data_IF_892763902661
#
_entry.id   IF_892763902661
#
_cell.length_a   1.000
_cell.length_b   1.000
_cell.length_c   1.000
_cell.angle_alpha   90.00
_cell.angle_beta   90.00
_cell.angle_gamma   90.00
#
_symmetry.space_group_name_H-M   'P 1'
#
loop_
_entity.id
_entity.type
_entity.pdbx_description
1 polymer ?
#
# COMPACT_ATOMS: atom_id res chain seq x y z
N UNK A 1 8.27 3.67 -2.57
CA UNK A 1 7.02 2.42 -2.97
C UNK A 1 6.49 2.01 -1.83
N UNK A 2 4.99 2.23 -1.96
CA UNK A 2 4.52 2.26 -0.35
C UNK A 2 3.05 1.52 -0.78
N UNK A 3 2.83 0.65 -1.91
CA UNK A 3 1.69 -0.21 -2.06
C UNK A 3 2.27 -1.14 -3.09
N UNK A 4 1.84 -2.58 -2.16
CA UNK A 4 2.78 -4.12 -2.92
C UNK A 4 1.45 -4.79 -3.00
N UNK A 5 0.29 -4.24 -3.07
CA UNK A 5 -0.98 -5.43 -3.55
C UNK A 5 -1.35 -6.35 -4.81
N UNK A 6 -0.15 -5.49 -5.66
CA UNK A 6 -0.18 -6.34 -6.87
C UNK A 6 1.35 -6.95 -6.93
N UNK A 7 1.78 -7.52 -5.78
CA UNK A 7 2.83 -8.18 -6.07
C UNK A 7 3.00 -9.95 -6.77
N UNK A 8 2.77 -10.22 -7.61
CA UNK A 8 2.36 -11.28 -8.42
C UNK A 8 3.76 -11.29 -9.69
N UNK A 9 4.64 -12.78 -9.87
CA UNK A 9 5.57 -12.40 -11.18
C UNK A 9 4.96 -12.35 -12.63
N UNK A 10 5.43 -11.24 -13.32
CA UNK A 10 4.61 -10.96 -14.48
C UNK A 10 5.73 -10.09 -15.07
N UNK A 11 6.07 -10.17 -16.52
CA UNK A 11 6.76 -9.04 -17.23
C UNK A 11 7.50 -8.14 -16.45
N UNK A 12 8.26 -7.86 -16.53
CA UNK A 12 9.22 -6.42 -15.64
C UNK A 12 8.89 -5.26 -16.40
N UNK A 13 8.77 -5.62 -17.71
CA UNK A 13 8.83 -4.30 -18.57
C UNK A 13 7.67 -3.66 -18.40
N UNK A 14 6.35 -4.23 -17.80
CA UNK A 14 5.22 -3.77 -17.21
C UNK A 14 5.34 -2.41 -16.02
N UNK A 15 5.92 -2.66 -14.84
CA UNK A 15 6.46 -1.81 -14.28
C UNK A 15 6.79 -0.49 -14.67
N UNK A 16 7.81 -0.99 -15.93
CA UNK A 16 8.71 -0.05 -16.44
C UNK A 16 7.97 0.93 -17.15
N UNK A 17 7.02 0.70 -18.25
CA UNK A 17 6.07 0.98 -18.73
C UNK A 17 5.24 2.09 -17.66
N UNK A 18 4.98 1.60 -16.62
CA UNK A 18 3.85 2.62 -16.00
C UNK A 18 4.93 3.08 -15.16
N UNK A 19 5.77 3.10 -14.84
CA UNK A 19 6.90 4.14 -14.29
C UNK A 19 7.05 5.54 -15.20
N UNK A 20 7.66 5.20 -16.63
CA UNK A 20 7.46 5.99 -17.33
C UNK A 20 6.87 6.58 -18.03
N UNK A 21 5.32 6.07 -18.02
CA UNK A 21 3.71 6.95 -18.14
C UNK A 21 4.00 7.71 -17.04
N UNK A 22 3.94 7.08 -15.98
CA UNK A 22 4.09 8.24 -14.29
C UNK A 22 5.01 9.16 -14.87
N UNK A 23 6.09 9.48 -14.79
CA UNK A 23 6.92 10.73 -15.09
C UNK A 23 6.05 11.67 -16.60
N UNK A 24 5.93 10.76 -17.52
CA UNK A 24 4.89 11.22 -18.72
C UNK A 24 4.05 12.48 -18.30
N UNK A 25 3.08 11.62 -17.52
CA UNK A 25 1.82 12.51 -17.13
C UNK A 25 2.18 13.57 -15.67
N UNK A 26 3.37 13.42 -14.98
CA UNK A 26 3.77 14.03 -13.78
C UNK A 26 4.32 15.43 -14.64
N UNK A 27 5.07 15.33 -15.66
CA UNK A 27 5.31 16.49 -16.58
C UNK A 27 4.57 17.30 -17.45
N UNK A 28 3.25 16.88 -17.32
CA UNK A 28 2.04 17.20 -18.30
C UNK A 28 1.77 18.11 -17.39
N UNK A 29 1.38 17.33 -16.37
CA UNK A 29 0.72 17.76 -14.90
C UNK A 29 1.02 19.36 -14.48
N UNK A 30 2.64 19.08 -14.56
CA UNK A 30 3.39 20.46 -13.91
C UNK A 30 3.67 20.80 -15.71
N UNK A 31 3.26 21.03 -16.39
CA UNK A 31 3.08 22.26 -17.96
C UNK A 31 4.12 22.29 -18.45
N UNK A 32 4.96 20.67 -18.50
CA UNK A 32 6.14 20.87 -19.26
C UNK A 32 5.66 20.33 -20.72
N UNK A 33 6.25 20.55 -21.59
CA UNK A 33 6.40 20.48 -23.42
C UNK A 33 6.41 18.75 -23.27
N UNK A 34 5.74 18.85 -24.67
CA UNK A 34 6.05 16.91 -25.02
C UNK A 34 7.38 16.67 -25.17
N UNK A 35 8.21 17.31 -25.49
CA UNK A 35 9.54 17.33 -25.45
C UNK A 35 10.35 16.93 -24.02
N UNK A 36 10.27 18.10 -23.64
CA UNK A 36 10.53 17.43 -22.07
C UNK A 36 10.27 16.35 -21.05
N UNK A 37 9.02 16.36 -21.61
CA UNK A 37 8.38 15.20 -21.02
C UNK A 37 8.89 13.90 -21.48
N UNK A 38 8.95 13.66 -22.92
CA UNK A 38 9.42 12.42 -23.30
C UNK A 38 11.10 12.43 -23.40
N UNK A 39 11.71 12.96 -23.06
CA UNK A 39 13.29 13.28 -22.17
C UNK A 39 13.23 13.03 -20.63
N UNK A 40 12.05 13.12 -19.80
CA UNK A 40 12.42 12.80 -18.64
C UNK A 40 11.81 11.02 -18.22
N UNK A 41 11.04 11.09 -19.34
CA UNK A 41 10.26 9.56 -19.43
C UNK A 41 11.85 8.33 -19.62
N UNK A 42 12.14 9.04 -20.64
CA UNK A 42 13.74 8.61 -21.31
C UNK A 42 14.83 8.19 -20.24
N UNK A 43 14.91 9.45 -19.84
CA UNK A 43 15.93 9.89 -18.57
C UNK A 43 15.59 8.56 -17.21
N UNK A 44 14.64 8.50 -16.92
CA UNK A 44 13.99 7.51 -16.43
C UNK A 44 14.57 6.20 -16.20
N UNK A 45 14.24 5.74 -17.84
CA UNK A 45 13.87 4.06 -18.40
C UNK A 45 15.97 4.21 -18.19
N UNK A 46 16.07 4.72 -18.71
CA UNK A 46 17.95 4.81 -19.12
C UNK A 46 18.65 4.71 -17.93
N UNK A 47 17.81 5.39 -16.34
CA UNK A 47 18.85 5.41 -15.36
C UNK A 47 18.23 3.76 -14.73
N UNK A 48 17.04 3.07 -14.81
CA UNK A 48 16.91 1.53 -14.54
C UNK A 48 17.65 1.05 -15.29
N UNK A 49 17.66 1.05 -16.83
CA UNK A 49 18.73 0.09 -17.76
C UNK A 49 20.13 0.42 -17.52
N UNK A 50 20.58 1.63 -17.28
CA UNK A 50 21.71 1.26 -16.08
C UNK A 50 22.07 0.76 -14.96
N UNK A 51 21.00 0.94 -14.34
CA UNK A 51 20.89 0.01 -13.11
C UNK A 51 21.17 -1.15 -13.28
N UNK A 52 20.56 -1.79 -13.94
CA UNK A 52 19.68 -3.47 -14.08
C UNK A 52 21.29 -3.70 -14.89
N UNK A 53 21.98 -3.07 -15.75
CA UNK A 53 23.46 -3.51 -16.09
C UNK A 53 24.21 -3.65 -15.12
N UNK A 54 24.56 -2.78 -13.91
CA UNK A 54 25.68 -2.38 -12.92
C UNK A 54 25.30 -4.17 -11.91
N UNK A 55 23.84 -4.06 -11.75
CA UNK A 55 23.05 -5.19 -10.92
C UNK A 55 23.65 -6.91 -11.71
N UNK A 56 23.68 -7.06 -12.70
CA UNK A 56 24.05 -8.01 -13.58
C UNK A 56 25.36 -8.54 -13.71
N UNK A 57 26.45 -7.66 -13.12
CA UNK A 57 27.67 -7.79 -12.93
C UNK A 57 27.78 -8.28 -11.55
N UNK A 58 27.16 -7.92 -10.82
CA UNK A 58 26.91 -8.82 -9.20
C UNK A 58 26.67 -9.57 -9.09
N UNK A 59 26.94 -10.49 -7.48
CA UNK A 59 26.67 -11.83 -7.48
C UNK A 59 25.08 -11.40 -6.65
N UNK A 60 24.38 -12.46 -6.68
CA UNK A 60 22.95 -12.74 -6.46
C UNK A 60 22.98 -12.29 -4.92
N UNK A 61 23.97 -12.74 -3.79
CA UNK A 61 23.98 -11.92 -2.58
C UNK A 61 24.38 -10.71 -2.26
N UNK A 62 25.37 -10.26 -3.19
CA UNK A 62 26.05 -8.54 -3.62
C UNK A 62 24.63 -7.94 -3.82
N UNK A 63 23.43 -8.57 -5.04
CA UNK A 63 22.68 -7.97 -5.44
C UNK A 63 21.16 -7.43 -3.91
N UNK A 64 21.71 -9.22 -3.42
CA UNK A 64 20.55 -8.54 -1.72
C UNK A 64 20.99 -7.81 -0.54
N UNK A 65 22.15 -7.48 -0.59
CA UNK A 65 23.04 -6.60 0.39
C UNK A 65 22.68 -5.06 -0.41
N UNK A 66 22.74 -4.76 -1.91
CA UNK A 66 22.97 -3.85 -2.55
C UNK A 66 21.42 -2.61 -1.82
N UNK A 67 21.91 -1.65 -1.37
CA UNK A 67 21.23 -1.28 -0.80
C UNK A 67 21.65 0.58 -0.82
N UNK A 68 19.81 1.57 -0.94
CA UNK A 68 19.98 2.78 -1.20
C UNK A 68 20.15 3.60 -0.65
N UNK A 69 21.16 4.09 0.51
CA UNK A 69 21.29 4.56 1.57
C UNK A 69 20.47 5.95 1.11
N UNK A 70 20.32 6.73 2.86
CA UNK A 70 19.45 7.70 2.81
C UNK A 70 20.48 8.84 2.72
N UNK A 71 21.46 8.39 3.05
CA UNK A 71 22.09 9.78 2.90
C UNK A 71 23.16 10.04 1.68
N UNK A 72 23.41 8.59 0.97
CA UNK A 72 23.53 8.73 -0.54
C UNK A 72 22.59 9.29 -1.22
N UNK A 73 21.52 9.27 -1.14
CA UNK A 73 19.86 10.41 -2.09
C UNK A 73 20.19 11.48 -1.28
N UNK A 74 20.48 12.07 0.07
CA UNK A 74 20.69 13.75 0.43
C UNK A 74 22.04 13.86 -0.26
N UNK A 75 23.26 13.41 -0.82
CA UNK A 75 24.70 13.74 -0.94
C UNK A 75 24.57 13.60 -2.67
N UNK A 76 23.87 13.12 -3.25
CA UNK A 76 23.13 12.79 -4.85
C UNK A 76 22.25 14.30 -4.87
N UNK A 77 21.64 15.18 -3.67
CA UNK A 77 20.88 16.36 -4.35
C UNK A 77 21.48 17.40 -5.61
N UNK A 78 21.20 17.69 -6.27
CA UNK A 78 21.44 18.53 -7.61
C UNK A 78 21.91 20.37 -7.24
N UNK A 79 21.25 20.28 -5.97
CA UNK A 79 21.47 21.52 -5.55
C UNK A 79 20.79 21.82 -3.94
N UNK A 80 21.84 22.86 -3.03
CA UNK A 80 21.31 22.81 -1.35
C UNK A 80 20.13 22.53 -1.60
N UNK A 81 19.18 23.41 -2.54
CA UNK A 81 17.47 23.29 -2.39
C UNK A 81 16.45 22.20 -2.33
N UNK A 82 17.42 21.19 -3.08
CA UNK A 82 17.46 19.69 -3.32
C UNK A 82 17.59 18.92 -1.49
N UNK A 83 18.89 19.32 -1.27
CA UNK A 83 19.57 18.76 -0.32
C UNK A 83 18.74 18.74 1.06
N UNK A 84 18.75 20.14 0.58
CA UNK A 84 17.60 20.30 2.26
C UNK A 84 16.09 19.75 2.39
N UNK A 85 15.51 19.73 1.20
CA UNK A 85 13.94 18.82 0.99
C UNK A 85 14.60 17.49 1.20
N UNK A 86 15.55 17.02 0.59
CA UNK A 86 16.01 15.40 0.82
C UNK A 86 15.99 15.49 2.62
N UNK A 87 16.52 16.32 3.61
CA UNK A 87 16.76 16.02 4.66
C UNK A 87 15.98 16.09 5.41
N UNK A 88 14.93 17.22 5.16
CA UNK A 88 13.32 17.35 6.22
C UNK A 88 12.57 16.39 5.93
N UNK A 89 12.15 15.62 4.46
CA UNK A 89 11.56 14.35 3.91
C UNK A 89 12.15 13.00 4.66
N UNK A 90 13.06 12.85 5.44
CA UNK A 90 14.05 12.04 5.72
C UNK A 90 13.82 12.28 7.41
N UNK A 91 14.37 12.97 7.63
CA UNK A 91 13.83 13.35 9.27
C UNK A 91 12.48 13.43 9.60
N UNK A 92 11.32 13.65 8.36
CA UNK A 92 9.68 13.26 8.80
C UNK A 92 10.03 11.83 8.55
N UNK A 93 10.35 10.96 7.64
CA UNK A 93 10.13 9.48 7.94
C UNK A 93 10.82 8.71 9.49
N UNK A 94 11.66 9.02 9.94
CA UNK A 94 12.12 8.91 11.24
C UNK A 94 11.37 9.05 12.17
N UNK A 95 9.94 10.15 12.65
CA UNK A 95 9.44 9.75 13.15
C UNK A 95 8.42 8.80 13.36
N UNK A 96 8.44 8.23 14.21
CA UNK A 96 7.37 6.88 15.17
C UNK A 96 5.86 7.77 14.76
N UNK A 97 5.44 7.00 13.44
CA UNK A 97 4.29 7.44 13.17
C UNK A 97 2.86 6.71 14.35
N UNK A 98 3.26 5.72 14.82
CA UNK A 98 2.36 5.79 15.73
C UNK A 98 2.08 6.56 16.86
N UNK A 99 3.42 7.19 17.38
CA UNK A 99 3.64 8.04 18.19
C UNK A 99 2.69 9.76 17.75
N UNK A 100 2.81 10.03 17.04
CA UNK A 100 2.65 10.99 15.83
C UNK A 100 1.18 11.07 15.79
N UNK A 101 0.82 9.96 14.81
CA UNK A 101 -0.89 9.36 14.48
C UNK A 101 -1.67 9.75 15.42
N UNK A 102 -1.56 8.61 16.46
CA UNK A 102 -1.90 8.07 17.67
C UNK A 102 -3.17 9.62 18.79
N UNK A 103 -2.25 10.67 18.83
CA UNK A 103 -2.99 11.70 19.07
C UNK A 103 -4.16 12.45 18.18
N UNK A 104 -3.85 12.14 17.12
CA UNK A 104 -4.57 12.66 16.27
C UNK A 104 -5.93 12.10 15.58
N UNK A 105 -5.95 10.77 15.92
CA UNK A 105 -7.00 9.89 15.63
C UNK A 105 -7.56 8.97 17.06
N UNK A 106 -7.22 9.13 18.01
CA UNK A 106 -7.76 9.05 19.58
C UNK A 106 -8.13 9.63 20.52
N UNK A 107 -8.82 9.76 21.05
CA UNK A 107 -9.27 10.07 22.40
C UNK A 107 -9.77 9.20 23.53
N UNK A 108 -9.22 9.80 24.93
CA UNK A 108 -10.12 8.94 26.01
C UNK A 108 -11.50 9.47 26.14
N UNK A 109 -12.33 7.77 26.07
CA UNK A 109 -13.37 7.45 26.34
C UNK A 109 -13.59 6.82 27.76
N UNK A 110 -14.34 7.21 28.99
CA UNK A 110 -14.16 6.25 29.87
C UNK A 110 -13.34 5.51 30.56
N UNK A 111 -12.41 6.71 30.36
CA UNK A 111 -10.94 6.18 30.81
C UNK A 111 -10.18 5.17 30.30
N UNK A 112 -10.57 4.83 28.89
CA UNK A 112 -10.14 3.86 27.73
C UNK A 112 -9.52 4.92 26.85
N UNK A 113 -8.72 4.53 25.93
CA UNK A 113 -8.08 5.12 24.92
C UNK A 113 -9.07 4.50 23.53
N UNK A 114 -9.68 5.08 22.78
CA UNK A 114 -10.31 4.68 21.66
C UNK A 114 -9.86 5.64 20.54
N UNK A 115 -10.38 4.87 19.26
CA UNK A 115 -10.30 5.58 17.97
C UNK A 115 -11.60 6.74 17.82
N UNK A 116 -11.45 7.77 17.68
CA UNK A 116 -12.43 8.88 17.34
C UNK A 116 -13.32 8.24 15.96
N UNK A 117 -15.06 7.77 15.89
CA UNK A 117 -15.54 7.85 14.84
C UNK A 117 -15.40 9.05 13.93
N UNK A 118 -15.39 9.26 12.56
CA UNK A 118 -15.18 10.25 11.76
C UNK A 118 -15.96 8.99 10.46
N UNK A 119 -17.24 8.77 10.62
CA UNK A 119 -17.88 8.17 9.11
C UNK A 119 -17.79 9.06 8.17
N UNK A 120 -17.28 8.67 6.82
CA UNK A 120 -17.33 7.59 6.40
C UNK A 120 -16.26 6.90 6.80
N UNK A 121 -15.10 7.23 7.03
CA UNK A 121 -13.64 7.32 6.97
C UNK A 121 -12.88 6.25 8.68
N UNK A 122 -13.42 6.67 9.44
CA UNK A 122 -13.10 5.64 10.16
C UNK A 122 -14.82 5.58 11.54
N UNK A 123 -14.56 4.15 11.20
CA UNK A 123 -15.83 4.12 12.35
C UNK A 123 -15.80 2.54 13.13
N UNK A 124 -16.90 2.09 14.33
CA UNK A 124 -16.84 1.06 14.51
C UNK A 124 -17.93 0.63 14.15
N UNK A 125 -17.95 -1.25 13.90
CA UNK A 125 -18.74 -1.95 13.79
C UNK A 125 -19.31 -2.50 14.70
N UNK A 126 -21.07 -2.30 15.10
CA UNK A 126 -21.85 -2.42 16.03
C UNK A 126 -22.57 -3.93 16.14
N UNK A 127 -22.04 -5.04 15.70
CA UNK A 127 -22.42 -6.10 15.37
C UNK A 127 -21.98 -7.39 16.45
N UNK A 128 -22.96 -8.14 16.81
CA UNK A 128 -22.57 -9.15 17.54
C UNK A 128 -21.33 -10.32 17.10
N UNK A 129 -20.86 -10.33 18.41
CA UNK A 129 -19.63 -11.50 17.72
C UNK A 129 -18.36 -10.80 16.88
N UNK A 130 -18.12 -9.03 16.88
CA UNK A 130 -17.65 -8.81 16.06
C UNK A 130 -16.23 -8.89 16.89
N UNK A 131 -15.73 -8.78 18.21
CA UNK A 131 -14.79 -8.71 19.06
C UNK A 131 -14.73 -9.87 18.77
N UNK A 132 -15.21 -11.25 19.22
CA UNK A 132 -14.53 -12.26 19.01
C UNK A 132 -14.04 -12.88 17.69
N UNK A 133 -14.53 -12.47 16.53
CA UNK A 133 -14.23 -12.51 15.13
C UNK A 133 -12.51 -12.02 15.07
N UNK A 134 -12.71 -10.30 15.58
CA UNK A 134 -11.40 -9.99 15.46
C UNK A 134 -10.55 -10.64 16.72
N UNK A 135 -10.63 -11.22 17.65
CA UNK A 135 -10.04 -11.80 18.44
C UNK A 135 -8.98 -12.77 17.92
N UNK A 136 -10.00 -13.56 17.44
CA UNK A 136 -9.81 -15.35 16.42
C UNK A 136 -8.19 -14.61 15.34
N UNK A 137 -8.86 -13.53 14.81
CA UNK A 137 -8.18 -12.77 13.54
C UNK A 137 -6.77 -12.43 14.17
N UNK A 138 -6.67 -12.15 15.00
CA UNK A 138 -5.71 -11.93 15.76
C UNK A 138 -4.74 -12.57 16.15
N UNK A 139 -5.62 -13.94 16.61
CA UNK A 139 -4.34 -15.08 17.06
C UNK A 139 -4.12 -15.69 15.47
N UNK A 140 -4.81 -15.64 14.44
CA UNK A 140 -4.11 -16.45 12.95
C UNK A 140 -3.43 -15.19 12.87
N UNK A 141 -3.11 -14.13 12.91
CA UNK A 141 -2.15 -12.73 12.15
C UNK A 141 -1.01 -13.11 13.31
N UNK A 142 -0.96 -13.51 14.41
CA UNK A 142 0.44 -13.86 15.05
C UNK A 142 1.16 -15.00 15.21
N UNK A 143 0.22 -15.79 14.23
CA UNK A 143 0.87 -17.23 13.56
C UNK A 143 1.47 -16.78 12.11
N UNK A 144 1.02 -16.21 11.55
CA UNK A 144 1.86 -15.58 10.49
C UNK A 144 2.91 -14.95 10.91
N UNK A 145 3.22 -14.24 11.94
CA UNK A 145 4.66 -13.23 12.37
C UNK A 145 5.84 -14.66 12.52
N UNK A 146 6.89 -14.10 12.34
CA UNK A 146 8.19 -14.65 12.55
C UNK A 146 8.12 -14.66 13.75
N UNK A 147 8.97 -15.57 14.82
CA UNK A 147 8.43 -16.36 15.84
C UNK A 147 9.38 -15.28 16.92
N UNK A 148 10.63 -14.44 16.90
CA UNK A 148 10.81 -13.89 17.82
C UNK A 148 10.04 -12.69 17.32
N UNK A 149 9.12 -12.17 16.03
CA UNK A 149 8.15 -11.01 16.59
C UNK A 149 6.95 -11.33 17.20
N UNK A 150 6.80 -12.40 17.35
CA UNK A 150 5.28 -13.02 17.91
C UNK A 150 5.61 -12.52 19.24
N UNK A 151 7.00 -12.56 20.29
CA UNK A 151 7.61 -12.25 21.44
C UNK A 151 7.49 -10.88 21.74
N UNK A 152 7.36 -9.92 20.33
CA UNK A 152 7.40 -8.81 20.65
C UNK A 152 6.09 -8.24 20.65
N UNK A 153 5.37 -8.81 19.77
CA UNK A 153 3.68 -8.64 19.27
C UNK A 153 3.04 -8.78 20.60
N UNK A 154 3.53 -9.78 21.28
CA UNK A 154 2.61 -10.46 22.60
C UNK A 154 2.87 -9.25 23.92
N UNK A 155 3.44 -8.43 23.59
CA UNK A 155 3.78 -7.27 24.78
C UNK A 155 2.72 -6.30 24.62
N UNK A 156 2.03 -6.00 23.47
CA UNK A 156 1.08 -5.14 23.15
C UNK A 156 -0.71 -5.60 23.13
N UNK A 157 -1.24 -5.19 24.08
CA UNK A 157 -2.80 -5.41 23.61
C UNK A 157 -3.52 -4.32 22.85
N UNK A 158 -4.76 -5.16 22.59
CA UNK A 158 -5.80 -4.26 21.90
C UNK A 158 -6.20 -3.37 23.06
N UNK A 159 -6.36 -2.58 22.34
CA UNK A 159 -7.41 -1.75 23.58
C UNK A 159 -8.67 -1.26 22.44
N UNK A 160 -8.90 -0.99 21.37
CA UNK A 160 -9.35 -0.54 20.11
C UNK A 160 -9.20 -0.81 18.67
N UNK A 161 -10.67 -1.07 18.35
CA UNK A 161 -10.16 -1.84 16.90
C UNK A 161 -11.43 -1.14 16.15
N UNK A 162 -11.40 -0.31 14.82
CA UNK A 162 -12.25 0.04 13.86
C UNK A 162 -12.04 -0.05 12.75
N UNK A 163 -13.15 0.40 11.63
CA UNK A 163 -12.66 0.34 10.14
C UNK A 163 -12.57 1.40 10.02
N UNK A 164 -11.48 1.68 8.67
CA UNK A 164 -11.03 2.66 8.25
C UNK A 164 -10.96 2.48 6.92
N UNK A 165 -11.80 3.59 6.04
CA UNK A 165 -11.95 3.89 4.37
C UNK A 165 -10.49 3.87 4.00
N UNK A 166 -10.51 3.64 2.93
CA UNK A 166 -9.27 3.14 2.09
C UNK A 166 -9.69 4.34 0.83
N UNK A 167 -8.81 4.49 0.27
CA UNK A 167 -8.59 5.47 -1.02
C UNK A 167 -9.23 4.31 -2.30
N UNK A 168 -9.02 5.34 -3.44
CA UNK A 168 -10.22 4.77 -4.68
C UNK A 168 -9.37 3.46 -5.16
N UNK A 169 -8.05 3.12 -4.78
CA UNK A 169 -7.40 2.18 -5.41
C UNK A 169 -8.31 0.64 -4.39
N UNK A 170 -8.51 1.29 -3.51
CA UNK A 170 -9.12 -0.08 -2.71
C UNK A 170 -10.65 0.17 -2.31
N UNK A 171 -11.44 1.00 -2.92
CA UNK A 171 -12.99 1.40 -3.25
C UNK A 171 -13.18 -0.66 -2.85
N UNK A 172 -14.24 -0.57 -2.11
CA UNK A 172 -14.93 -2.17 -1.87
C UNK A 172 -14.31 -2.89 -1.38
N UNK A 173 -13.37 -2.79 -0.57
CA UNK A 173 -12.63 -3.69 0.00
C UNK A 173 -12.71 -3.17 1.71
N UNK A 174 -12.62 -4.24 2.30
CA UNK A 174 -12.28 -4.29 4.14
C UNK A 174 -11.05 -3.86 4.27
N UNK A 175 -10.85 -2.58 4.93
CA UNK A 175 -9.88 -1.94 5.95
C UNK A 175 -9.95 -2.04 7.25
N UNK A 176 -9.07 -1.66 8.26
CA UNK A 176 -9.39 -1.97 9.39
C UNK A 176 -7.96 -1.47 10.13
N UNK A 177 -8.13 -0.84 11.03
CA UNK A 177 -7.17 -0.03 12.33
C UNK A 177 -7.31 -0.55 13.73
N UNK A 178 -6.32 -1.23 14.29
CA UNK A 178 -6.16 -1.56 15.56
C UNK A 178 -5.74 -0.36 16.47
N UNK A 179 -5.59 -0.15 18.04
CA UNK A 179 -5.16 0.71 18.51
C UNK A 179 -4.70 -0.62 19.56
N UNK A 180 -3.25 -0.57 19.78
CA UNK A 180 -2.43 -1.95 20.54
C UNK A 180 -1.65 -0.75 21.48
N UNK A 181 -1.57 -0.73 22.80
CA UNK A 181 -0.43 -0.50 23.58
C UNK A 181 0.29 -1.41 24.47
N UNK A 182 1.89 -1.11 24.58
CA UNK A 182 2.78 -1.63 25.62
C UNK A 182 2.44 -1.54 26.97
N UNK A 183 3.01 -2.34 27.96
CA UNK A 183 2.71 -2.06 29.25
C UNK A 183 3.38 -0.66 29.64
N UNK A 184 4.01 -0.17 28.64
CA UNK A 184 4.75 1.33 28.92
C UNK A 184 4.08 2.32 28.07
N UNK A 185 2.97 2.05 27.79
CA UNK A 185 1.66 3.07 27.18
C UNK A 185 2.19 3.89 25.97
N UNK A 186 3.55 2.84 25.04
CA UNK A 186 3.84 2.57 24.07
C UNK A 186 2.62 2.29 22.77
N UNK A 187 2.07 3.57 21.92
CA UNK A 187 0.90 2.82 20.88
C UNK A 187 1.35 2.32 19.72
N UNK A 188 0.49 1.06 19.41
CA UNK A 188 1.33 0.26 18.03
C UNK A 188 -0.46 0.34 17.40
N UNK A 189 -0.11 0.51 15.88
CA UNK A 189 -1.10 0.89 14.74
C UNK A 189 -1.80 0.30 13.96
N UNK A 190 -1.31 -1.32 13.82
CA UNK A 190 -1.86 -2.13 13.37
C UNK A 190 -2.46 -1.82 11.63
N UNK A 191 -2.52 -1.53 10.38
CA UNK A 191 -3.37 -1.68 9.69
C UNK A 191 -3.89 -2.91 9.10
N UNK A 192 -5.07 -3.48 8.60
CA UNK A 192 -5.54 -4.65 8.49
C UNK A 192 -6.02 -4.33 6.90
N UNK A 193 -5.34 -4.26 5.86
CA UNK A 193 -5.88 -5.08 4.38
C UNK A 193 -6.44 -5.86 3.86
N UNK A 194 -7.82 -5.73 3.41
CA UNK A 194 -8.53 -6.94 2.69
C UNK A 194 -7.28 -7.04 1.33
N UNK A 195 -7.22 -8.27 1.37
CA UNK A 195 -5.80 -9.15 0.21
C UNK A 195 -6.71 -9.41 -1.36
N UNK A 196 -6.94 -8.74 -2.21
CA UNK A 196 -7.70 -9.53 -3.49
C UNK A 196 -6.91 -10.33 -4.56
N UNK A 197 -7.26 -10.78 -5.26
CA UNK A 197 -6.66 -11.39 -6.54
C UNK A 197 -5.93 -10.73 -7.03
N UNK A 198 -4.12 -10.66 -7.56
CA UNK A 198 -3.64 -9.68 -7.72
C UNK A 198 -4.47 -9.42 -9.39
N UNK A 199 -4.89 -8.03 -9.84
CA UNK A 199 -5.35 -7.92 -11.02
C UNK A 199 -4.54 -8.12 -12.54
N UNK A 200 -3.30 -8.67 -11.80
CA UNK A 200 -2.11 -9.81 -13.24
C UNK A 200 -2.84 -10.79 -12.95
N UNK A 201 -3.44 -11.53 -12.18
CA UNK A 201 -3.60 -12.73 -12.71
C UNK A 201 -4.26 -13.21 -13.56
N UNK A 202 -5.40 -12.37 -14.02
CA UNK A 202 -5.70 -12.85 -15.45
C UNK A 202 -4.54 -12.88 -16.85
N UNK A 203 -3.61 -12.59 -16.17
CA UNK A 203 -2.72 -12.09 -17.44
C UNK A 203 -1.29 -12.63 -17.42
N UNK A 204 -0.73 -13.24 -16.41
CA UNK A 204 0.51 -13.93 -15.21
C UNK A 204 0.08 -15.29 -15.17
N UNK A 205 -0.90 -15.31 -14.71
CA UNK A 205 -1.60 -16.91 -14.24
C UNK A 205 -2.18 -16.26 -12.73
N UNK A 206 -1.98 -17.46 -12.13
CA UNK A 206 -2.42 -17.70 -10.58
C UNK A 206 -1.08 -17.70 -9.53
N UNK A 207 -1.50 -16.91 -8.77
CA UNK A 207 -0.46 -16.94 -7.58
C UNK A 207 0.07 -18.21 -6.79
N UNK A 208 1.14 -18.25 -6.50
CA UNK A 208 1.98 -19.73 -6.50
C UNK A 208 1.04 -19.48 -4.28
N UNK A 209 0.84 -18.55 -4.10
CA UNK A 209 0.31 -18.53 -2.72
C UNK A 209 -1.42 -18.71 -3.07
N UNK A 210 -1.82 -19.87 -2.13
CA UNK A 210 -3.27 -19.42 -1.93
C UNK A 210 -3.54 -18.60 -1.32
N UNK A 211 -2.95 -18.01 -0.31
CA UNK A 211 -3.92 -16.63 0.31
C UNK A 211 -2.80 -15.42 0.31
N UNK A 212 -3.58 -14.90 -0.98
CA UNK A 212 -3.10 -13.38 -1.10
C UNK A 212 -2.54 -12.37 -0.20
N UNK A 213 -3.14 -12.71 0.93
CA UNK A 213 -2.73 -11.73 1.90
C UNK A 213 -0.99 -12.52 2.10
N UNK A 214 -0.65 -13.48 2.44
CA UNK A 214 0.71 -14.12 2.04
C UNK A 214 1.47 -13.39 0.85
N UNK A 215 0.96 -13.27 -0.42
CA UNK A 215 1.48 -13.10 -1.94
C UNK A 215 2.15 -11.76 -1.78
N UNK A 216 1.01 -10.67 -0.87
CA UNK A 216 1.59 -9.69 -0.93
C UNK A 216 2.63 -9.50 0.45
N UNK A 217 2.73 -10.05 1.59
CA UNK A 217 3.36 -9.62 2.68
C UNK A 217 4.77 -10.34 1.67
N UNK A 218 4.92 -11.00 1.19
CA UNK A 218 6.27 -12.10 0.60
C UNK A 218 7.09 -11.30 -0.21
N UNK A 219 6.32 -11.06 -0.94
CA UNK A 219 6.30 -10.17 -2.20
C UNK A 219 6.97 -8.53 -1.93
N UNK A 220 6.35 -8.25 -0.92
CA UNK A 220 7.07 -6.80 -0.28
C UNK A 220 8.16 -6.93 0.33
N UNK A 221 8.32 -8.55 1.23
CA UNK A 221 9.67 -8.93 1.83
C UNK A 221 11.01 -9.17 0.60
N UNK A 222 10.67 -9.61 -0.72
CA UNK A 222 11.09 -9.84 -1.51
C UNK A 222 11.92 -7.92 -2.01
N UNK A 223 10.46 -7.40 -2.61
CA UNK A 223 11.20 -6.09 -3.23
C UNK A 223 11.28 -4.48 -1.98
N UNK A 224 11.02 -5.06 -0.69
CA UNK A 224 11.83 -4.01 0.20
C UNK A 224 12.90 -4.68 1.30
N UNK A 225 14.23 -4.16 0.81
CA UNK A 225 15.13 -4.17 1.79
C UNK A 225 15.08 -4.25 3.56
N UNK A 226 14.35 -3.07 3.98
CA UNK A 226 13.55 -2.76 5.07
C UNK A 226 11.97 -2.66 5.23
N UNK A 227 11.37 -3.87 5.03
CA UNK A 227 9.89 -3.69 5.62
C UNK A 227 9.52 -3.75 7.07
N UNK A 228 8.07 -3.66 7.29
CA UNK A 228 7.87 -3.71 8.37
C UNK A 228 8.12 -4.52 9.26
N UNK A 229 8.56 -4.87 10.25
CA UNK A 229 9.13 -6.03 11.07
C UNK A 229 7.96 -6.59 11.50
N UNK A 230 6.40 -6.08 11.44
CA UNK A 230 4.65 -5.98 11.61
C UNK A 230 4.19 -6.76 10.28
N UNK A 231 4.83 -6.90 9.38
CA UNK A 231 4.39 -7.33 8.09
C UNK A 231 3.73 -9.15 8.06
N UNK A 232 2.16 -9.06 7.95
CA UNK A 232 2.20 -10.77 8.09
C UNK A 232 0.42 -10.39 7.77
N UNK A 233 -0.24 -11.92 7.75
CA UNK A 233 -0.88 -12.25 6.88
C UNK A 233 -2.22 -12.48 7.98
N UNK A 234 -3.90 -12.92 7.31
CA UNK A 234 -4.54 -13.27 8.29
C UNK A 234 -5.46 -13.99 6.99
N UNK A 235 -6.00 -15.52 7.67
CA UNK A 235 -7.24 -16.43 6.48
C UNK A 235 -8.45 -15.42 7.82
N UNK A 236 -9.04 -15.39 8.09
CA UNK A 236 -10.76 -14.79 8.52
C UNK A 236 -11.61 -16.15 8.55
N UNK A 237 -11.67 -16.18 9.74
CA UNK A 237 -13.19 -17.57 9.74
C UNK A 237 -14.26 -17.31 8.46
N UNK A 238 -14.08 -16.38 7.60
CA UNK A 238 -15.31 -16.35 6.51
C UNK A 238 -14.57 -16.82 5.31
N UNK A 239 -13.26 -17.38 5.24
CA UNK A 239 -12.31 -17.13 3.64
C UNK A 239 -11.84 -15.72 3.27
N UNK A 240 -12.07 -14.67 4.01
CA UNK A 240 -11.22 -13.44 3.68
C UNK A 240 -9.86 -13.28 3.98
N UNK A 241 -9.20 -12.78 3.48
CA UNK A 241 -7.68 -12.45 3.32
C UNK A 241 -7.26 -11.01 3.51
N UNK A 242 -6.02 -11.17 4.64
CA UNK A 242 -5.46 -9.77 4.76
C UNK A 242 -4.35 -9.70 4.66
N UNK A 243 -3.58 -8.62 4.76
CA UNK A 243 -2.29 -8.38 5.35
C UNK A 243 -2.37 -7.33 6.09
N UNK A 244 -1.20 -7.71 7.05
CA UNK A 244 -1.37 -6.40 7.94
C UNK A 244 0.28 -5.78 8.06
N UNK A 245 0.43 -4.58 8.25
CA UNK A 245 1.69 -3.62 8.64
C UNK A 245 0.93 -2.10 9.34
N UNK A 246 2.31 -1.81 10.11
CA UNK A 246 1.80 -0.21 10.49
C UNK A 246 1.27 0.58 9.90
N UNK A 247 0.13 1.12 10.18
CA UNK A 247 -0.40 2.70 10.08
C UNK A 247 0.82 3.56 9.12
N UNK A 248 1.07 3.78 8.39
CA UNK A 248 2.16 4.78 7.63
C UNK A 248 2.04 6.01 7.09
N UNK A 249 0.67 6.22 6.93
CA UNK A 249 0.22 7.53 6.56
C UNK A 249 -1.56 7.34 6.78
N UNK A 250 -2.39 8.44 7.68
CA UNK A 250 -3.59 8.84 6.96
C UNK A 250 -3.08 9.82 6.13
N UNK A 251 -3.62 9.86 4.59
CA UNK A 251 -3.39 11.14 3.87
C UNK A 251 -4.18 12.20 4.54
N UNK A 252 -3.52 12.91 5.40
CA UNK A 252 -4.03 14.30 6.16
C UNK A 252 -4.16 15.46 5.34
N UNK A 253 -4.75 15.46 4.06
CA UNK A 253 -5.09 16.14 3.62
C UNK A 253 -6.51 16.59 4.35
N UNK A 254 -6.92 17.42 4.45
CA UNK A 254 -8.36 18.11 5.35
C UNK A 254 -9.12 17.15 5.06
N UNK A 255 -10.06 17.28 6.26
CA UNK A 255 -11.65 16.68 6.38
C UNK A 255 -11.91 17.04 4.95
N UNK A 256 -12.42 17.79 4.39
CA UNK A 256 -12.50 18.17 3.04
C UNK A 256 -11.88 17.55 2.12
N UNK A 257 -10.48 17.46 1.58
CA UNK A 257 -10.19 16.66 0.88
C UNK A 257 -10.17 15.04 0.61
N UNK A 258 -10.29 14.88 2.14
CA UNK A 258 -10.87 13.24 2.54
C UNK A 258 -12.55 13.18 1.58
N UNK A 259 -13.44 13.80 2.06
CA UNK A 259 -14.36 14.15 1.80
C UNK A 259 -14.31 13.95 0.46
N UNK A 260 -13.62 14.62 -0.70
CA UNK A 260 -13.63 15.17 -1.84
C UNK A 260 -13.32 13.76 -2.84
N UNK A 261 -12.05 13.24 -1.84
CA UNK A 261 -11.58 11.77 -2.43
C UNK A 261 -12.81 10.94 -2.12
N UNK A 262 -13.72 10.60 -1.50
CA UNK A 262 -14.69 9.79 -1.24
C UNK A 262 -15.87 10.53 -1.88
N UNK A 263 -15.94 11.45 -2.20
CA UNK A 263 -17.43 11.50 -3.34
C UNK A 263 -16.78 11.24 -4.38
N UNK A 264 -15.43 11.81 -5.01
CA UNK A 264 -14.60 11.51 -6.37
C UNK A 264 -14.70 9.85 -6.21
N UNK A 265 -14.41 9.30 -5.64
CA UNK A 265 -13.99 7.68 -5.69
C UNK A 265 -15.68 7.12 -5.87
N UNK A 266 -16.81 7.29 -5.38
CA UNK A 266 -18.15 7.58 -5.73
C UNK A 266 -18.25 7.30 -7.35
N UNK A 267 -17.93 8.60 -7.59
CA UNK A 267 -18.59 9.01 -8.45
C UNK A 267 -17.60 8.62 -9.45
N UNK A 268 -16.23 7.89 -9.34
CA UNK A 268 -15.57 7.37 -10.44
C UNK A 268 -15.92 6.11 -10.85
N UNK A 269 -16.33 5.63 -9.39
CA UNK A 269 -16.67 3.92 -9.62
C UNK A 269 -18.26 3.65 -10.48
N UNK A 270 -18.66 5.14 -10.36
CA UNK A 270 -19.87 4.72 -11.23
C UNK A 270 -19.64 5.13 -12.42
N UNK A 271 -18.56 6.10 -13.19
CA UNK A 271 -18.48 6.22 -14.42
C UNK A 271 -17.79 5.19 -15.23
N UNK A 272 -16.77 4.70 -14.19
CA UNK A 272 -16.01 3.43 -14.47
C UNK A 272 -16.72 2.13 -15.32
N UNK A 273 -18.05 2.17 -14.25
CA UNK A 273 -18.76 1.25 -14.64
C UNK A 273 -19.53 1.35 -15.85
N UNK A 274 -19.99 2.42 -16.48
CA UNK A 274 -20.74 3.35 -17.19
C UNK A 274 -19.82 3.24 -18.54
N UNK A 275 -18.80 3.26 -18.55
CA UNK A 275 -17.66 3.31 -19.24
C UNK A 275 -17.09 1.81 -19.89
N UNK A 276 -17.19 0.64 -18.88
CA UNK A 276 -17.04 -0.80 -18.97
C UNK A 276 -18.26 -1.01 -19.80
N UNK A 277 -19.41 -0.75 -19.49
CA UNK A 277 -20.54 -1.07 -20.21
C UNK A 277 -20.60 -0.85 -21.47
N UNK A 278 -19.97 0.86 -22.05
CA UNK A 278 -19.89 1.78 -23.19
C UNK A 278 -19.35 0.72 -23.89
N UNK A 279 -17.86 0.63 -23.62
CA UNK A 279 -17.06 -0.11 -24.36
C UNK A 279 -17.11 -1.94 -24.54
N UNK A 280 -17.77 -2.67 -23.36
CA UNK A 280 -17.92 -3.79 -24.20
C UNK A 280 -19.56 -3.72 -25.03
N UNK A 281 -20.23 -2.74 -24.79
CA UNK A 281 -21.41 -2.74 -26.02
C UNK A 281 -20.34 -2.06 -27.19
N UNK A 282 -19.68 -1.50 -27.41
CA UNK A 282 -18.91 -0.77 -28.79
C UNK A 282 -17.92 -1.86 -29.32
N UNK A 283 -17.50 -2.85 -28.80
CA UNK A 283 -17.29 -4.08 -28.84
C UNK A 283 -18.74 -5.01 -30.00
N UNK A 284 -19.13 -5.21 -29.05
CA UNK A 284 -20.44 -6.00 -29.53
C UNK A 284 -21.21 -5.12 -30.56
N UNK A 285 -21.07 -4.00 -31.17
CA UNK A 285 -21.72 -3.54 -32.31
C UNK A 285 -20.42 -3.58 -33.22
N UNK A 286 -19.40 -3.99 -32.82
CA UNK A 286 -18.30 -3.88 -34.15
C UNK A 286 -17.94 -2.47 -34.37
N UNK A 287 -18.32 -1.56 -33.41
CA UNK A 287 -17.38 -0.52 -33.64
C UNK A 287 -15.85 -0.01 -33.03
N UNK A 288 -15.40 -1.27 -32.28
CA UNK A 288 -14.31 -0.95 -31.74
C UNK A 288 -13.70 -2.61 -31.89
N UNK A 289 -12.56 -2.52 -32.51
CA UNK A 289 -11.99 -4.14 -32.33
C UNK A 289 -11.28 -4.31 -31.17
N UNK A 290 -11.47 -5.45 -30.00
CA UNK A 290 -11.12 -5.43 -28.94
C UNK A 290 -10.10 -7.03 -29.10
N UNK A 291 -8.71 -6.71 -28.84
CA UNK A 291 -7.98 -7.60 -28.85
C UNK A 291 -8.26 -8.56 -27.60
N UNK A 292 -8.65 -10.18 -27.77
CA UNK A 292 -9.35 -10.89 -26.86
C UNK A 292 -7.68 -11.91 -26.49
N UNK A 293 -7.00 -11.51 -25.77
CA UNK A 293 -5.70 -12.89 -25.33
C UNK A 293 -6.32 -14.18 -25.53
N UNK A 294 -6.25 -15.04 -26.73
CA UNK A 294 -5.99 -16.73 -26.84
C UNK A 294 -5.21 -17.01 -25.79
N UNK A 295 -5.53 -17.58 -25.01
CA UNK A 295 -5.19 -18.68 -24.11
C UNK A 295 -4.58 -19.95 -25.12
N UNK A 296 -3.12 -20.23 -25.31
CA UNK A 296 -2.46 -20.74 -25.94
C UNK A 296 -2.04 -21.81 -24.83
#
# INVERSE_FOLDING_TARGET
>A
MNDFDETLPAPWEWDIKRLAVSFAVASLDNRLDDKQARQLAMTCVNAYRTRMRELSEMSPLDIWYDRLDAQTLIDMAPSPKYRKAREELMAKARTRIGDYLYPQISDEVGGRRRLVDQPPLLFHIHEAGFAKRVKLALEDYRSSLLPERRILFDRYRLEDFAVKAVGIGSFGTFCFVGLFFSAQNSPLLPQFKEACPSVLAPHAGNSEFTNQGQRVVTGQRLLQSASDIFLGWIESSKGRQFFVRQLRDMNGKSEEFDHAIGEFALAYAGQNAKDYAALVNAEKKGRIKALREVDD
#
